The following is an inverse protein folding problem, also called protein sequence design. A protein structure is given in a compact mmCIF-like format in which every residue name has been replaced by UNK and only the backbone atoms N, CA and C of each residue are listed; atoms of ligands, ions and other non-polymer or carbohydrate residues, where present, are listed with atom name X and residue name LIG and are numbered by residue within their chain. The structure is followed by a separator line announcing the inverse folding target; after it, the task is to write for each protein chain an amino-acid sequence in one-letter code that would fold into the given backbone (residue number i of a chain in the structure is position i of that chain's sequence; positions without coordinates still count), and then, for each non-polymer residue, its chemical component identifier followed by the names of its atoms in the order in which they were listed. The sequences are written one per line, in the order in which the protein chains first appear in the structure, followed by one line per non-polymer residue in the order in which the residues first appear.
data_IF_131333529512
#
_entry.id   IF_131333529512
#
_cell.length_a   1.000
_cell.length_b   1.000
_cell.length_c   1.000
_cell.angle_alpha   90.00
_cell.angle_beta   90.00
_cell.angle_gamma   90.00
#
_symmetry.space_group_name_H-M   'P 1'
#
loop_
_entity.id
_entity.type
_entity.pdbx_description
1 polymer ?
#
# COMPACT_ATOMS: atom_id res chain seq x y z
N UNK A 1 -2.93 -21.85 -13.75
CA UNK A 1 -2.12 -20.38 -13.07
C UNK A 1 -2.35 -19.34 -12.66
N UNK A 2 -2.79 -19.05 -11.80
CA UNK A 2 -3.02 -18.02 -11.34
C UNK A 2 -2.64 -16.37 -12.15
N UNK A 3 -3.59 -16.06 -12.91
CA UNK A 3 -3.17 -14.48 -13.92
C UNK A 3 -3.19 -13.34 -13.41
N UNK A 4 -3.27 -13.06 -12.11
CA UNK A 4 -3.27 -11.71 -10.69
C UNK A 4 -1.97 -11.93 -9.50
N UNK A 5 -1.54 -10.56 -9.59
CA UNK A 5 -1.03 -10.56 -7.87
C UNK A 5 -1.66 -9.74 -6.81
N UNK A 6 -1.65 -10.33 -5.67
CA UNK A 6 -2.39 -9.48 -4.46
C UNK A 6 -0.98 -8.65 -3.79
N UNK A 7 -1.62 -7.34 -3.76
CA UNK A 7 -0.67 -6.27 -3.15
C UNK A 7 -1.48 -5.72 -2.13
N UNK A 8 -0.70 -5.87 -1.15
CA UNK A 8 -1.47 -5.74 0.32
C UNK A 8 -0.40 -4.18 0.81
N UNK A 9 -1.17 -3.13 0.98
CA UNK A 9 -1.13 -2.18 1.46
C UNK A 9 -1.35 -1.56 3.08
N UNK A 10 -0.64 -1.70 3.90
CA UNK A 10 -0.86 -1.71 5.04
C UNK A 10 -0.23 -0.48 5.71
N UNK A 11 -0.06 0.03 7.26
CA UNK A 11 0.31 1.32 7.66
C UNK A 11 -0.71 1.77 8.60
N UNK A 12 0.08 2.89 9.60
CA UNK A 12 -0.85 3.40 10.40
C UNK A 12 -2.07 4.30 9.51
N UNK A 13 -3.27 4.59 10.71
CA UNK A 13 -4.34 6.00 10.20
C UNK A 13 -3.83 6.82 9.83
N UNK A 14 -4.44 7.31 8.55
CA UNK A 14 -3.88 9.15 8.14
C UNK A 14 -2.43 8.30 7.70
N UNK A 15 -1.18 7.72 7.28
CA UNK A 15 -0.33 7.80 6.73
C UNK A 15 -0.76 7.87 4.97
N UNK A 16 -2.12 7.84 4.49
CA UNK A 16 -2.52 7.84 3.43
C UNK A 16 -2.58 6.36 2.41
N UNK A 17 -2.47 5.86 3.10
CA UNK A 17 -3.11 4.19 2.59
C UNK A 17 -3.86 4.56 1.13
N UNK A 18 -4.98 4.52 1.55
CA UNK A 18 -6.25 4.91 0.70
C UNK A 18 -5.90 5.88 -0.76
N UNK A 19 -5.12 7.44 -0.33
CA UNK A 19 -4.66 7.97 -1.11
C UNK A 19 -3.77 7.28 -1.80
N UNK A 20 -2.52 6.95 -1.59
CA UNK A 20 -1.69 5.87 -2.15
C UNK A 20 -2.60 4.79 -3.24
N UNK A 21 -3.06 4.43 -2.73
CA UNK A 21 -4.24 3.12 -3.82
C UNK A 21 -5.35 4.00 -4.79
N UNK A 22 -5.93 5.33 -4.59
CA UNK A 22 -6.79 5.99 -5.55
C UNK A 22 -5.72 6.73 -6.26
N UNK A 23 -4.72 6.99 -6.03
CA UNK A 23 -3.60 7.97 -7.03
C UNK A 23 -2.99 6.40 -7.97
N UNK A 24 -2.48 4.86 -7.44
CA UNK A 24 -1.81 4.03 -8.26
C UNK A 24 -3.01 3.69 -9.30
N UNK A 25 -4.32 3.23 -8.84
CA UNK A 25 -5.87 2.96 -9.61
C UNK A 25 -5.57 4.01 -10.85
N UNK A 26 -5.79 5.45 -10.35
CA UNK A 26 -5.69 6.59 -11.24
C UNK A 26 -4.89 6.20 -12.80
N UNK A 27 -3.60 6.10 -12.20
CA UNK A 27 -2.53 5.59 -13.16
C UNK A 27 -2.36 4.25 -14.04
N UNK A 28 -2.86 3.38 -13.31
CA UNK A 28 -2.43 2.00 -13.53
C UNK A 28 -3.54 1.34 -14.56
N UNK A 29 -5.01 1.80 -13.90
CA UNK A 29 -6.25 1.42 -14.56
C UNK A 29 -6.36 1.71 -16.05
N UNK A 30 -5.47 2.45 -16.81
CA UNK A 30 -5.58 2.44 -18.63
C UNK A 30 -4.76 1.20 -18.87
N UNK A 31 -3.78 0.43 -17.95
CA UNK A 31 -2.72 0.04 -18.84
C UNK A 31 -2.96 -1.68 -18.21
N UNK A 32 -3.63 -1.79 -17.11
CA UNK A 32 -4.03 -2.86 -16.15
C UNK A 32 -5.59 -3.04 -15.68
N UNK A 33 -5.61 -4.48 -15.78
CA UNK A 33 -7.11 -4.34 -14.68
C UNK A 33 -7.14 -4.49 -13.79
N UNK A 34 -7.67 -3.70 -12.97
CA UNK A 34 -7.28 -3.58 -11.47
C UNK A 34 -8.89 -3.69 -10.78
N UNK A 35 -8.49 -4.20 -9.30
CA UNK A 35 -9.85 -4.49 -8.03
C UNK A 35 -9.02 -3.78 -7.30
N UNK A 36 -9.78 -3.79 -5.57
CA UNK A 36 -9.33 -2.93 -4.79
C UNK A 36 -10.92 -3.72 -3.37
N UNK A 37 -9.90 -4.51 -2.69
CA UNK A 37 -10.56 -4.63 -0.88
C UNK A 37 -10.28 -3.73 -0.49
N UNK A 38 -10.89 -2.90 0.78
CA UNK A 38 -10.66 -2.34 1.62
C UNK A 38 -11.13 -2.83 2.98
N UNK A 39 -10.60 -2.66 3.92
CA UNK A 39 -10.83 -3.54 4.96
C UNK A 39 -10.98 -1.81 6.49
N UNK A 40 -12.01 -2.31 6.65
CA UNK A 40 -12.39 -1.37 7.93
C UNK A 40 -12.97 -1.88 9.25
N UNK A 41 -13.24 -1.39 10.51
CA UNK A 41 -13.78 -2.04 11.77
C UNK A 41 -14.81 -1.96 11.63
N UNK A 42 -15.55 -0.86 11.32
CA UNK A 42 -16.82 -0.36 11.62
C UNK A 42 -17.30 0.25 10.40
N UNK A 43 -16.94 1.37 9.56
CA UNK A 43 -17.35 1.70 8.31
C UNK A 43 -16.73 0.99 7.10
N UNK A 44 -17.49 1.46 6.03
CA UNK A 44 -17.35 1.54 4.41
C UNK A 44 -16.46 2.44 3.74
N UNK A 45 -16.21 3.72 4.85
CA UNK A 45 -15.48 5.04 4.06
C UNK A 45 -14.34 4.65 3.67
N UNK A 46 -13.05 4.04 3.49
CA UNK A 46 -12.24 3.54 2.31
C UNK A 46 -13.08 3.43 1.02
N UNK A 47 -13.67 2.58 0.41
CA UNK A 47 -14.38 1.54 -0.30
C UNK A 47 -15.25 3.20 -0.79
N UNK A 48 -16.35 3.65 -0.07
CA UNK A 48 -16.65 5.24 -0.46
C UNK A 48 -15.99 5.75 -1.09
N UNK A 49 -14.83 6.46 -0.28
CA UNK A 49 -13.65 7.30 -1.01
C UNK A 49 -13.37 7.14 -2.00
N UNK A 50 -12.67 5.73 -2.20
CA UNK A 50 -12.23 5.12 -3.17
C UNK A 50 -13.48 5.41 -4.92
N UNK A 51 -14.55 4.83 -4.15
CA UNK A 51 -15.69 4.90 -5.23
C UNK A 51 -15.46 5.90 -5.96
N UNK A 52 -15.74 7.00 -4.89
CA UNK A 52 -15.79 8.52 -5.55
C UNK A 52 -14.68 9.39 -5.92
N UNK A 53 -13.94 8.86 -5.57
CA UNK A 53 -12.32 9.42 -6.29
C UNK A 53 -11.69 8.82 -6.75
N UNK A 54 -11.38 7.62 -7.09
CA UNK A 54 -10.77 6.29 -8.24
C UNK A 54 -11.37 6.63 -10.02
N UNK A 55 -11.06 5.95 -9.99
CA UNK A 55 -11.33 6.10 -11.90
C UNK A 55 -12.06 4.49 -11.88
N UNK A 56 -12.09 3.28 -10.99
CA UNK A 56 -12.58 2.17 -11.24
C UNK A 56 -13.89 2.14 -10.90
N UNK A 57 -14.50 1.42 -11.76
CA UNK A 57 -15.59 1.06 -11.66
C UNK A 57 -16.13 0.52 -10.15
N UNK A 58 -17.63 1.00 -9.35
CA UNK A 58 -17.37 0.58 -8.11
C UNK A 58 -17.29 -0.66 -8.06
N UNK A 59 -17.99 -1.68 -8.68
CA UNK A 59 -18.07 -2.98 -8.71
C UNK A 59 -16.81 -3.93 -8.65
N UNK A 60 -15.92 -2.79 -8.48
CA UNK A 60 -14.36 -3.55 -9.14
C UNK A 60 -13.69 -2.73 -7.11
N UNK A 61 -14.60 -2.34 -6.29
CA UNK A 61 -14.23 -1.75 -4.83
C UNK A 61 -14.94 -2.28 -4.03
N UNK A 62 -14.71 -3.13 -3.52
CA UNK A 62 -15.34 -3.83 -2.20
C UNK A 62 -14.33 -3.62 -0.78
N UNK A 63 -15.96 -3.23 0.24
CA UNK A 63 -15.14 -2.95 1.91
C UNK A 63 -15.40 -4.45 2.24
N UNK A 64 -14.63 -4.62 3.11
CA UNK A 64 -14.61 -5.51 4.55
C UNK A 64 -14.68 -5.10 5.50
N UNK A 65 -15.74 -5.61 6.15
CA UNK A 65 -16.28 -4.94 7.44
C UNK A 65 -15.95 -6.31 8.69
N UNK A 66 -14.69 -5.93 9.12
CA UNK A 66 -13.80 -6.74 9.98
C UNK A 66 -14.55 -7.14 10.98
N UNK A 67 -15.17 -6.14 12.12
CA UNK A 67 -15.86 -6.56 13.32
C UNK A 67 -15.16 -6.58 14.16
N UNK A 68 -13.67 -6.90 14.49
CA UNK A 68 -12.74 -6.83 14.83
C UNK A 68 -11.53 -6.26 14.94
N UNK A 69 -10.27 -6.65 15.34
CA UNK A 69 -9.16 -6.17 15.26
C UNK A 69 -8.40 -6.48 13.87
N UNK A 70 -8.00 -4.89 12.67
CA UNK A 70 -7.69 -5.08 11.74
C UNK A 70 -6.77 -6.13 11.32
N UNK A 71 -5.20 -6.19 12.19
CA UNK A 71 -4.49 -7.22 12.28
C UNK A 71 -4.65 -8.63 12.00
N UNK A 72 -5.76 -9.11 12.47
CA UNK A 72 -5.98 -10.03 12.26
C UNK A 72 -6.98 -10.90 11.12
N UNK A 73 -7.63 -9.84 10.32
CA UNK A 73 -8.60 -9.81 9.46
C UNK A 73 -7.11 -9.81 8.03
N UNK A 74 -5.71 -9.53 8.32
CA UNK A 74 -4.79 -9.03 7.39
C UNK A 74 -3.87 -10.79 7.64
N UNK A 75 -3.75 -11.03 8.63
CA UNK A 75 -2.64 -11.85 9.59
C UNK A 75 -3.18 -13.44 9.63
N UNK A 76 -3.91 -13.50 10.66
CA UNK A 76 -4.09 -14.49 11.87
C UNK A 76 -5.31 -15.46 10.84
N UNK A 77 -6.47 -14.66 10.68
CA UNK A 77 -7.45 -15.48 10.26
C UNK A 77 -7.75 -13.78 8.91
N UNK A 78 -7.12 -14.40 8.08
CA UNK A 78 -7.58 -13.67 6.65
C UNK A 78 -9.05 -14.90 6.00
N UNK A 79 -9.46 -15.10 6.15
CA UNK A 79 -10.82 -15.81 5.61
C UNK A 79 -11.35 -15.03 5.03
N UNK A 80 -11.63 -13.70 5.77
CA UNK A 80 -12.92 -12.85 5.05
C UNK A 80 -12.58 -12.32 3.52
N UNK A 81 -11.23 -11.89 4.02
CA UNK A 81 -10.48 -11.16 2.56
C UNK A 81 -10.04 -12.20 1.29
N UNK A 82 -10.06 -13.42 1.90
CA UNK A 82 -9.78 -14.42 0.76
C UNK A 82 -10.88 -14.55 0.23
N UNK A 83 -12.13 -14.92 0.50
CA UNK A 83 -13.27 -14.95 0.37
C UNK A 83 -13.59 -13.74 -0.58
N UNK A 84 -13.40 -12.87 -0.37
CA UNK A 84 -13.41 -11.29 -0.53
C UNK A 84 -12.56 -10.77 -1.99
N UNK A 85 -11.17 -12.13 -2.58
CA UNK A 85 -10.81 -12.00 -3.37
C UNK A 85 -11.01 -12.79 -4.20
N UNK A 86 -11.53 -13.97 -3.98
CA UNK A 86 -12.19 -15.04 -4.88
C UNK A 86 -13.28 -14.77 -5.20
N UNK A 87 -14.34 -13.76 -4.42
CA UNK A 87 -15.58 -13.38 -5.54
C UNK A 87 -15.08 -12.13 -6.15
N UNK A 88 -14.02 -11.58 -5.73
CA UNK A 88 -13.52 -10.71 -6.82
C UNK A 88 -13.04 -11.03 -8.41
N UNK A 89 -12.30 -11.93 -8.03
CA UNK A 89 -11.72 -12.71 -9.20
C UNK A 89 -12.65 -13.75 -9.91
N UNK A 90 -13.57 -13.93 -9.38
CA UNK A 90 -14.70 -14.88 -9.62
C UNK A 90 -15.62 -14.26 -10.94
N UNK A 91 -15.75 -12.46 -10.29
CA UNK A 91 -16.55 -11.75 -10.95
C UNK A 91 -15.86 -11.12 -12.09
N UNK A 92 -14.48 -10.56 -11.98
CA UNK A 92 -13.95 -10.29 -13.02
C UNK A 92 -13.04 -11.24 -13.42
N UNK A 93 -13.10 -11.75 -14.14
CA UNK A 93 -11.61 -12.91 -14.60
C UNK A 93 -10.43 -12.03 -15.46
N UNK A 94 -10.72 -11.05 -15.82
CA UNK A 94 -9.56 -10.25 -16.51
C UNK A 94 -8.90 -9.66 -15.47
N UNK A 95 -9.14 -9.67 -14.13
CA UNK A 95 -8.38 -8.80 -13.11
C UNK A 95 -6.85 -9.67 -13.15
N UNK A 96 -5.70 -8.31 -13.25
CA UNK A 96 -4.00 -8.44 -12.82
C UNK A 96 -3.97 -8.09 -11.90
N UNK A 97 -4.57 -7.41 -10.90
CA UNK A 97 -3.81 -6.47 -9.94
C UNK A 97 -5.14 -6.81 -8.57
N UNK A 98 -5.00 -6.91 -7.67
CA UNK A 98 -6.10 -6.49 -6.68
C UNK A 98 -5.06 -6.09 -5.47
N UNK A 99 -5.57 -4.79 -5.35
CA UNK A 99 -5.11 -4.01 -4.05
C UNK A 99 -5.95 -4.27 -2.72
N UNK A 100 -5.28 -4.72 -1.61
CA UNK A 100 -5.82 -5.15 -0.76
C UNK A 100 -5.20 -3.77 0.60
N UNK A 101 -6.04 -3.23 0.79
CA UNK A 101 -5.74 -2.15 1.95
C UNK A 101 -5.74 -2.93 3.21
N UNK A 102 -5.34 -2.66 4.29
CA UNK A 102 -5.30 -2.47 5.62
C UNK A 102 -6.14 -1.39 6.79
N UNK A 103 -6.99 -2.21 7.36
CA UNK A 103 -7.86 -0.78 8.42
C UNK A 103 -7.30 0.18 9.30
N UNK A 104 -6.23 0.02 8.77
CA UNK A 104 -5.12 1.39 9.78
C UNK A 104 -4.62 0.64 11.18
N UNK A 105 -3.27 0.03 10.70
CA UNK A 105 -2.34 -0.16 11.45
C UNK A 105 -1.63 0.50 12.45
N UNK A 106 -0.55 -0.29 13.55
CA UNK A 106 0.44 0.12 13.82
C UNK A 106 1.81 -0.42 13.26
N UNK A 107 3.14 -0.66 13.74
CA UNK A 107 4.61 -0.57 12.77
C UNK A 107 4.70 -2.30 12.88
N UNK A 108 3.34 -3.06 13.10
CA UNK A 108 3.57 -4.65 13.89
C UNK A 108 3.02 -5.15 12.32
N UNK A 109 2.11 -4.64 12.10
CA UNK A 109 0.94 -5.02 10.98
C UNK A 109 1.87 -5.56 9.69
N UNK A 110 1.86 -6.90 9.20
CA UNK A 110 2.27 -7.48 8.52
C UNK A 110 1.02 -8.67 7.95
N UNK A 111 0.78 -8.42 6.09
CA UNK A 111 -0.56 -9.35 5.86
C UNK A 111 -0.06 -11.22 5.87
N UNK A 112 -1.17 -11.99 5.84
CA UNK A 112 -0.44 -13.42 5.61
C UNK A 112 -0.12 -13.70 4.43
N UNK A 113 0.90 -14.45 3.88
CA UNK A 113 1.66 -14.75 2.66
C UNK A 113 0.71 -15.18 1.22
N UNK A 114 -0.78 -16.21 2.62
CA UNK A 114 -1.75 -16.60 1.30
C UNK A 114 -2.69 -15.22 0.79
N UNK A 115 -2.47 -13.97 1.61
CA UNK A 115 -3.39 -13.05 1.55
C UNK A 115 -2.80 -11.91 0.45
N UNK A 116 -1.68 -11.63 0.39
CA UNK A 116 -0.58 -10.79 -0.18
C UNK A 116 0.67 -11.26 -0.73
N UNK A 117 1.02 -11.18 -1.93
CA UNK A 117 2.04 -11.89 -2.75
C UNK A 117 2.85 -10.37 -2.69
N UNK A 118 2.96 -9.41 -2.48
CA UNK A 118 3.66 -8.41 -2.18
C UNK A 118 3.27 -7.47 -1.29
N UNK A 119 3.65 -6.61 -0.46
CA UNK A 119 3.27 -5.83 0.70
C UNK A 119 4.19 -4.50 0.72
N UNK A 120 3.21 -3.56 0.41
CA UNK A 120 3.35 -2.25 0.42
C UNK A 120 3.48 -1.48 2.03
N UNK A 121 3.98 -1.36 2.79
CA UNK A 121 4.23 -0.64 4.32
C UNK A 121 4.46 0.99 4.09
N UNK A 122 2.80 1.71 4.05
CA UNK A 122 2.74 3.15 4.04
C UNK A 122 2.96 4.00 6.00
N UNK A 123 3.97 4.88 5.57
CA UNK A 123 4.12 5.87 6.96
C UNK A 123 4.58 7.31 6.50
N UNK A 124 4.14 8.26 7.09
CA UNK A 124 3.86 9.59 6.73
C UNK A 124 5.30 10.43 8.00
N UNK A 125 5.38 11.68 7.42
CA UNK A 125 6.28 12.28 8.31
C UNK A 125 5.86 13.00 9.27
N UNK A 126 4.63 13.38 9.53
CA UNK A 126 3.88 13.63 10.66
C UNK A 126 3.56 12.93 11.96
N UNK A 127 3.91 11.37 11.41
CA UNK A 127 4.15 10.57 13.01
C UNK A 127 5.26 11.25 13.38
N UNK A 128 6.62 11.71 12.88
CA UNK A 128 7.84 11.46 13.53
C UNK A 128 9.01 11.13 12.84
N UNK A 129 9.74 11.85 12.97
CA UNK A 129 11.39 11.70 12.25
C UNK A 129 12.04 10.57 13.22
N UNK A 130 11.46 9.85 13.82
CA UNK A 130 12.00 8.37 14.49
C UNK A 130 11.02 7.19 14.02
N UNK A 131 10.13 7.33 13.48
CA UNK A 131 9.28 6.40 13.19
C UNK A 131 10.34 5.15 12.27
N UNK A 132 11.09 5.33 11.38
CA UNK A 132 11.78 4.31 10.66
C UNK A 132 12.94 3.67 11.73
N UNK A 133 13.74 4.23 12.60
CA UNK A 133 14.42 3.82 13.55
C UNK A 133 13.81 2.70 14.32
N UNK A 134 12.03 3.02 14.97
CA UNK A 134 11.66 2.22 15.70
C UNK A 134 11.34 0.56 15.16
N UNK A 135 11.11 1.03 14.18
CA UNK A 135 11.56 -0.23 13.25
C UNK A 135 10.16 -1.18 13.19
N UNK A 136 10.01 -2.61 13.77
CA UNK A 136 8.96 -3.35 13.46
C UNK A 136 8.91 -4.02 11.79
N UNK A 137 7.72 -5.30 12.41
CA UNK A 137 7.86 -5.91 11.08
C UNK A 137 7.24 -5.18 9.88
N UNK A 138 6.08 -3.74 9.71
CA UNK A 138 5.73 -3.45 8.71
C UNK A 138 6.86 -2.32 8.26
N UNK A 139 7.84 -2.10 8.67
CA UNK A 139 9.27 -1.27 8.37
C UNK A 139 9.66 -2.02 7.41
N UNK A 140 10.37 -3.28 8.42
CA UNK A 140 11.04 -3.68 7.92
C UNK A 140 11.26 -4.87 7.49
N UNK A 141 10.05 -5.56 7.28
CA UNK A 141 9.75 -7.05 6.41
C UNK A 141 8.96 -6.68 5.29
N UNK A 142 8.31 -5.50 5.13
CA UNK A 142 7.57 -5.08 4.01
C UNK A 142 8.39 -5.27 2.54
N UNK A 143 8.24 -5.54 1.47
CA UNK A 143 8.76 -5.33 0.14
C UNK A 143 8.68 -4.29 -0.33
N UNK A 144 8.28 -2.94 0.10
CA UNK A 144 8.21 -1.70 -0.15
C UNK A 144 8.01 -0.88 1.02
N UNK A 145 8.90 0.17 1.35
CA UNK A 145 8.15 0.98 2.39
C UNK A 145 7.90 2.17 1.85
N UNK A 146 6.69 3.18 1.87
CA UNK A 146 6.38 4.37 1.53
C UNK A 146 6.38 5.22 2.42
N UNK A 147 7.42 6.48 2.46
CA UNK A 147 7.59 7.80 3.48
C UNK A 147 6.73 8.62 2.95
N UNK A 148 5.71 8.69 3.04
CA UNK A 148 4.60 9.69 2.43
C UNK A 148 4.48 11.07 3.20
N UNK A 149 4.00 12.19 2.72
CA UNK A 149 3.86 13.83 3.07
C UNK A 149 5.06 14.33 3.30
N UNK A 150 6.02 14.17 2.37
CA UNK A 150 7.14 14.87 2.66
C UNK A 150 7.07 16.38 2.57
N UNK A 151 6.45 16.85 2.21
CA UNK A 151 5.88 18.73 2.47
C UNK A 151 5.51 18.84 3.51
N UNK A 152 4.73 17.89 4.78
CA UNK A 152 4.70 18.54 5.81
C UNK A 152 6.36 18.63 7.09
N UNK A 153 7.02 17.79 6.06
CA UNK A 153 8.97 17.44 7.28
C UNK A 153 8.81 18.67 8.43
N UNK A 154 8.76 20.20 7.27
CA UNK A 154 9.70 21.59 8.04
C UNK A 154 8.41 22.17 9.37
N UNK A 155 6.97 21.93 9.10
CA UNK A 155 6.09 21.85 9.89
C UNK A 155 5.85 20.97 11.00
N UNK A 156 6.80 19.81 10.95
CA UNK A 156 6.51 18.97 11.44
C UNK A 156 7.39 19.14 12.60
N UNK A 157 8.86 19.40 12.43
CA UNK A 157 10.30 19.47 12.81
C UNK A 157 11.03 17.95 12.34
N UNK A 158 10.48 17.37 11.39
CA UNK A 158 11.09 16.46 10.64
C UNK A 158 12.15 16.60 10.02
N UNK A 159 13.71 15.87 10.15
CA UNK A 159 14.70 15.95 8.95
C UNK A 159 14.94 14.61 8.32
N UNK A 160 14.57 14.82 6.46
CA UNK A 160 13.96 13.71 5.82
C UNK A 160 15.52 13.17 5.92
N UNK A 161 16.92 13.53 6.06
CA UNK A 161 17.78 12.47 5.99
C UNK A 161 17.96 12.15 6.79
N UNK A 162 17.53 11.99 8.15
CA UNK A 162 17.48 11.27 9.49
C UNK A 162 16.67 10.01 9.10
N UNK A 163 15.27 10.36 8.56
CA UNK A 163 14.56 9.24 8.27
C UNK A 163 14.85 8.15 6.90
N UNK A 164 15.61 9.12 5.73
CA UNK A 164 16.76 8.44 5.01
C UNK A 164 17.54 7.15 5.49
N UNK A 165 18.35 7.94 6.35
CA UNK A 165 19.32 6.73 7.06
C UNK A 165 18.75 6.12 7.96
N UNK A 166 17.94 6.30 8.49
CA UNK A 166 17.08 5.29 9.78
C UNK A 166 16.27 4.05 8.80
N UNK A 167 15.79 4.85 7.79
CA UNK A 167 15.32 3.22 6.44
C UNK A 167 16.15 2.54 6.31
N UNK A 168 17.36 3.18 5.79
CA UNK A 168 18.36 2.31 4.98
C UNK A 168 18.82 1.66 6.16
N UNK A 169 19.57 1.73 7.29
CA UNK A 169 19.92 0.77 8.00
C UNK A 169 18.28 0.00 8.76
N UNK A 170 17.14 0.43 9.37
CA UNK A 170 16.07 -0.74 9.39
C UNK A 170 15.98 -1.75 7.95
N UNK A 171 15.94 -1.33 7.20
CA UNK A 171 15.22 -2.21 5.84
C UNK A 171 16.77 -2.90 5.28
N UNK A 172 17.89 -3.12 5.95
CA UNK A 172 18.77 -4.00 5.23
C UNK A 172 18.85 -3.95 3.45
N UNK A 173 18.90 -2.42 3.30
CA UNK A 173 18.90 -2.67 1.85
C UNK A 173 17.41 -2.78 0.76
N UNK A 174 16.48 -3.42 1.81
CA UNK A 174 15.05 -3.29 0.98
C UNK A 174 14.63 -1.69 0.83
N UNK A 175 14.20 -1.43 -0.83
CA UNK A 175 13.92 -0.30 -0.85
C UNK A 175 12.58 0.79 -0.24
N UNK A 176 12.84 1.04 -0.34
CA UNK A 176 12.08 3.06 0.28
C UNK A 176 11.63 3.60 -0.54
N UNK A 177 10.77 4.59 -0.59
CA UNK A 177 10.65 5.93 -1.63
C UNK A 177 9.48 6.69 -0.94
N UNK A 178 10.61 8.01 -1.04
CA UNK A 178 9.70 9.68 -0.54
C UNK A 178 8.44 10.04 -1.58
N UNK A 179 7.59 10.26 -0.64
CA UNK A 179 6.40 10.74 -1.83
C UNK A 179 5.85 11.83 -0.95
N UNK A 180 5.61 13.07 -2.02
CA UNK A 180 3.61 13.93 -1.38
C UNK A 180 3.05 13.32 -2.51
N UNK A 181 1.73 12.58 -2.06
CA UNK A 181 0.76 12.14 -2.97
C UNK A 181 -0.16 12.79 -3.27
N UNK A 182 -0.20 13.96 -2.50
CA UNK A 182 -1.31 15.38 -2.64
C UNK A 182 -0.42 15.94 -3.93
N UNK A 183 1.04 16.01 -4.34
CA UNK A 183 1.39 16.46 -5.66
C UNK A 183 1.83 15.85 -6.78
N UNK A 184 2.03 14.08 -6.12
CA UNK A 184 2.05 13.03 -6.69
C UNK A 184 3.56 13.11 -7.23
N UNK A 185 4.37 13.94 -6.32
CA UNK A 185 5.99 13.48 -6.07
C UNK A 185 6.23 11.90 -5.94
N UNK A 186 6.41 11.53 -6.52
CA UNK A 186 7.82 9.98 -6.82
C UNK A 186 6.40 8.68 -6.92
N UNK A 187 5.09 9.14 -7.04
CA UNK A 187 4.42 8.17 -7.71
C UNK A 187 4.94 7.11 -8.50
N UNK A 188 5.67 8.21 -9.76
CA UNK A 188 5.82 7.29 -10.66
C UNK A 188 7.13 5.97 -10.21
N UNK A 189 7.44 6.47 -9.32
CA UNK A 189 8.56 5.52 -8.66
C UNK A 189 7.75 4.20 -8.07
N UNK A 190 6.92 4.10 -7.13
CA UNK A 190 6.10 3.09 -6.83
C UNK A 190 5.46 2.49 -7.79
N UNK A 191 4.59 3.10 -8.53
CA UNK A 191 4.61 2.63 -9.81
C UNK A 191 5.33 1.48 -10.83
N UNK A 192 6.94 2.35 -10.85
CA UNK A 192 7.68 1.13 -11.45
C UNK A 192 8.08 0.39 -10.54
N UNK A 193 8.26 0.40 -9.34
CA UNK A 193 8.40 -0.57 -8.34
C UNK A 193 7.60 -1.64 -8.82
N UNK A 194 6.35 -1.60 -8.81
CA UNK A 194 4.75 -2.08 -8.85
C UNK A 194 5.07 -3.27 -9.97
N UNK A 195 5.61 -1.86 -11.22
CA UNK A 195 5.73 -2.93 -12.65
C UNK A 195 6.81 -3.79 -12.78
N UNK A 196 7.96 -3.60 -12.17
CA UNK A 196 9.03 -4.55 -11.95
C UNK A 196 9.03 -5.71 -10.96
N UNK A 197 8.89 -5.43 -9.87
CA UNK A 197 8.93 -6.34 -8.74
C UNK A 197 7.91 -7.27 -8.21
N UNK A 198 6.12 -6.58 -8.45
CA UNK A 198 5.13 -7.31 -8.47
C UNK A 198 4.65 -8.17 -9.83
N UNK A 199 4.79 -6.74 -10.85
CA UNK A 199 4.17 -7.68 -12.09
C UNK A 199 5.30 -8.59 -13.01
N UNK A 200 6.71 -8.22 -12.39
CA UNK A 200 7.48 -8.87 -13.52
C UNK A 200 8.10 -8.82 -15.02
N UNK A 201 7.50 -7.24 -14.80
CA UNK A 201 8.13 -6.28 -16.49
C UNK A 201 9.53 -6.01 -16.42
N UNK A 202 10.12 -6.22 -17.81
CA UNK A 202 11.27 -5.57 -17.81
C UNK A 202 10.80 -4.04 -17.57
N UNK A 203 11.23 -3.02 -16.85
CA UNK A 203 10.72 -1.72 -16.86
C UNK A 203 12.22 -1.56 -17.35
N UNK A 204 12.39 -0.42 -18.20
CA UNK A 204 13.57 -0.05 -17.95
C UNK A 204 14.03 0.89 -16.78
N UNK A 205 15.15 1.21 -15.94
CA UNK A 205 15.19 1.48 -14.80
C UNK A 205 15.26 3.14 -14.91
N UNK A 206 13.76 3.87 -14.02
CA UNK A 206 13.90 5.65 -14.28
C UNK A 206 15.34 5.57 -13.78
N UNK A 207 15.95 6.72 -14.27
CA UNK A 207 17.45 7.27 -14.24
C UNK A 207 17.47 7.70 -12.41
N UNK A 208 16.47 7.47 -11.89
CA UNK A 208 16.42 8.67 -10.37
C UNK A 208 15.88 7.58 -9.53
N UNK A 209 16.33 6.52 -9.29
CA UNK A 209 16.44 5.79 -7.99
C UNK A 209 17.70 5.15 -7.09
N UNK A 210 17.93 5.99 -7.52
CA UNK A 210 19.51 5.55 -6.31
C UNK A 210 19.58 6.62 -5.84
N UNK A 211 19.60 6.71 -4.27
CA UNK A 211 20.41 7.66 -3.18
C UNK A 211 19.71 8.01 -2.00
#
# INVERSE_FOLDING_TARGET
MRNYIKIGVAGPVGAGKTALIEKLTREMASKYSVAVITNDIYTQEDAEFLTKNSLLPPERIMGVETGGCPHTAIREDASMNLEAVDEMVTRFPDVEIVFIESGGDNLSATFSPDLADVTIFVIDVAQGEKIPRKGGPGITRSDLLVINKTDLAPFVGADLSIMEHDACRMRNGQPFIFTNLMKKENLNGVIGWIEKYALLKNVEEPKALVR
#
